data_IF_860376255174
#
_entry.id   IF_860376255174
#
_cell.length_a   1.000
_cell.length_b   1.000
_cell.length_c   1.000
_cell.angle_alpha   90.00
_cell.angle_beta   90.00
_cell.angle_gamma   90.00
#
_symmetry.space_group_name_H-M   'P 1'
#
loop_
_entity.id
_entity.type
_entity.pdbx_description
1 polymer ?
#
# COMPACT_ATOMS: atom_id res chain seq x y z
N UNK A 1 26.63 -21.91 -25.60
CA UNK A 1 25.61 -20.72 -26.15
C UNK A 1 25.35 -19.33 -25.33
N UNK A 2 25.58 -18.25 -26.27
CA UNK A 2 25.80 -16.67 -25.82
C UNK A 2 24.95 -16.83 -24.72
N UNK A 3 25.07 -17.03 -23.23
CA UNK A 3 23.64 -16.64 -22.52
C UNK A 3 23.80 -14.98 -22.42
N UNK A 4 22.59 -14.74 -22.65
CA UNK A 4 21.94 -13.44 -22.72
C UNK A 4 21.99 -13.24 -21.38
N UNK A 5 23.14 -12.57 -21.09
CA UNK A 5 23.67 -11.46 -19.77
C UNK A 5 22.57 -10.70 -19.06
N UNK A 6 21.77 -11.49 -18.21
CA UNK A 6 20.32 -10.70 -17.79
C UNK A 6 20.89 -9.85 -17.05
N UNK A 7 20.82 -8.58 -17.51
CA UNK A 7 21.04 -6.97 -16.46
C UNK A 7 20.31 -6.95 -16.07
N UNK A 8 19.91 -7.08 -14.73
CA UNK A 8 19.49 -6.61 -13.92
C UNK A 8 19.28 -5.13 -13.41
N UNK A 9 18.54 -3.96 -13.44
CA UNK A 9 18.39 -2.69 -13.42
C UNK A 9 18.08 -2.43 -11.92
N UNK A 10 19.28 -2.20 -11.01
CA UNK A 10 19.10 -2.02 -9.27
C UNK A 10 18.24 -0.96 -9.20
N UNK A 11 18.21 -0.21 -9.81
CA UNK A 11 17.91 1.85 -9.76
C UNK A 11 16.57 1.60 -9.87
N UNK A 12 15.96 1.01 -10.83
CA UNK A 12 14.89 0.33 -10.94
C UNK A 12 13.97 0.12 -10.40
N UNK A 13 14.08 -0.99 -9.66
CA UNK A 13 13.76 -2.12 -8.57
C UNK A 13 13.92 -0.86 -7.29
N UNK A 14 14.58 -0.52 -6.90
CA UNK A 14 14.70 0.33 -5.73
C UNK A 14 13.63 1.71 -5.75
N UNK A 15 13.79 2.42 -7.09
CA UNK A 15 12.55 3.37 -7.52
C UNK A 15 11.28 2.75 -7.03
N UNK A 16 10.90 1.47 -7.67
CA UNK A 16 9.35 0.73 -7.70
C UNK A 16 9.40 0.46 -6.10
N UNK A 17 10.31 0.18 -5.56
CA UNK A 17 9.69 -0.38 -3.59
C UNK A 17 9.70 1.11 -3.60
N UNK A 18 9.98 2.39 -3.44
CA UNK A 18 10.11 3.34 -3.13
C UNK A 18 8.36 3.90 -2.84
N UNK A 19 8.24 3.54 -4.72
CA UNK A 19 6.87 3.82 -5.44
C UNK A 19 5.63 3.50 -4.30
N UNK A 20 5.94 2.31 -4.53
CA UNK A 20 4.87 1.39 -3.80
C UNK A 20 4.45 2.15 -2.54
N UNK A 21 5.54 1.70 -1.60
CA UNK A 21 5.48 2.66 -0.62
C UNK A 21 5.08 3.59 -0.22
N UNK A 22 5.39 4.72 -1.26
CA UNK A 22 4.88 6.13 -1.18
C UNK A 22 3.34 6.22 -1.48
N UNK A 23 3.12 5.35 -2.25
CA UNK A 23 1.72 5.41 -2.92
C UNK A 23 0.56 4.63 -2.47
N UNK A 24 1.58 3.45 -1.39
CA UNK A 24 0.45 2.87 -0.62
C UNK A 24 0.09 3.78 0.91
N UNK A 25 0.81 4.71 1.01
CA UNK A 25 1.20 5.75 2.16
C UNK A 25 0.29 7.03 2.02
N UNK A 26 -0.04 7.61 1.01
CA UNK A 26 -0.49 8.46 0.06
C UNK A 26 -2.13 8.38 0.73
N UNK A 27 -2.11 6.93 -0.18
CA UNK A 27 -3.60 6.28 -0.42
C UNK A 27 -4.27 6.05 1.05
N UNK A 28 -3.68 5.31 1.77
CA UNK A 28 -3.78 5.06 3.01
C UNK A 28 -4.05 6.40 4.00
N UNK A 29 -3.49 7.42 3.72
CA UNK A 29 -4.07 9.18 3.93
C UNK A 29 -5.10 9.87 3.81
N UNK A 30 -5.75 8.95 1.89
CA UNK A 30 -6.87 9.54 1.76
C UNK A 30 -8.29 8.83 2.18
N UNK A 31 -8.05 7.30 2.79
CA UNK A 31 -8.99 6.73 3.22
C UNK A 31 -9.07 7.48 5.05
N UNK A 32 -8.06 7.60 5.38
CA UNK A 32 -7.93 7.84 7.23
C UNK A 32 -8.88 9.53 6.99
N UNK A 33 -8.42 9.92 5.96
CA UNK A 33 -9.40 11.51 5.94
C UNK A 33 -10.88 11.64 5.51
N UNK A 34 -10.99 10.82 4.57
CA UNK A 34 -12.28 10.06 4.44
C UNK A 34 -13.41 9.43 5.67
N UNK A 35 -12.45 9.16 6.28
CA UNK A 35 -13.16 8.52 7.50
C UNK A 35 -13.67 9.49 8.39
N UNK A 36 -12.41 10.31 8.80
CA UNK A 36 -12.74 11.67 9.71
C UNK A 36 -13.72 12.23 9.10
N UNK A 37 -14.18 12.63 7.61
CA UNK A 37 -15.12 13.33 7.14
C UNK A 37 -16.32 12.46 7.61
N UNK A 38 -16.58 11.70 6.97
CA UNK A 38 -17.38 10.55 7.65
C UNK A 38 -18.39 10.32 9.25
N UNK A 39 -17.33 10.23 9.83
CA UNK A 39 -17.38 10.73 11.34
C UNK A 39 -18.07 12.35 12.12
N UNK A 40 -16.89 13.21 11.35
CA UNK A 40 -17.86 14.49 11.52
C UNK A 40 -19.24 14.66 11.00
N UNK A 41 -19.61 14.19 9.81
CA UNK A 41 -20.68 14.16 9.28
C UNK A 41 -22.11 13.42 10.22
N UNK A 42 -21.24 12.39 10.29
CA UNK A 42 -22.32 11.42 11.40
C UNK A 42 -23.00 11.95 12.89
N UNK A 43 -21.72 12.72 13.17
CA UNK A 43 -21.74 13.61 14.67
C UNK A 43 -22.66 14.69 14.22
N UNK A 44 -22.26 15.34 13.46
CA UNK A 44 -22.74 16.84 13.61
C UNK A 44 -23.94 17.06 12.68
N UNK A 45 -24.10 16.35 11.79
CA UNK A 45 -25.19 16.78 10.42
C UNK A 45 -26.15 15.77 10.53
N UNK A 46 -25.88 14.28 10.32
CA UNK A 46 -26.56 12.81 10.76
C UNK A 46 -27.14 12.51 12.19
N UNK A 47 -27.41 12.61 12.91
CA UNK A 47 -26.88 12.28 14.32
C UNK A 47 -28.47 10.85 14.52
N UNK A 48 -29.33 10.85 14.08
CA UNK A 48 -30.22 9.88 13.98
C UNK A 48 -31.34 9.37 13.17
N UNK A 49 -32.06 8.36 12.84
CA UNK A 49 -32.60 8.22 11.72
C UNK A 49 -31.89 6.88 11.18
N UNK A 50 -32.70 6.57 10.44
CA UNK A 50 -32.20 5.05 8.98
C UNK A 50 -31.55 5.95 8.60
N UNK A 51 -30.98 6.58 8.16
CA UNK A 51 -29.90 7.45 7.29
C UNK A 51 -28.39 7.55 8.19
N UNK A 52 -28.47 7.88 9.40
CA UNK A 52 -27.40 7.81 10.74
C UNK A 52 -26.73 6.56 11.02
N UNK A 53 -27.62 5.34 10.56
CA UNK A 53 -27.72 3.85 11.24
C UNK A 53 -27.13 3.32 9.86
N UNK A 54 -27.41 3.62 8.47
CA UNK A 54 -27.15 3.31 7.20
C UNK A 54 -25.42 4.01 7.00
N UNK A 55 -24.82 5.67 7.66
CA UNK A 55 -23.87 5.89 7.44
C UNK A 55 -22.49 5.47 8.47
N UNK A 56 -23.48 4.63 9.98
CA UNK A 56 -22.80 3.71 10.90
C UNK A 56 -21.96 2.58 10.54
N UNK A 57 -22.80 1.94 9.43
CA UNK A 57 -22.69 0.85 8.93
C UNK A 57 -21.52 1.10 7.47
N UNK A 58 -21.66 2.06 6.54
CA UNK A 58 -20.75 2.45 6.05
C UNK A 58 -19.43 2.77 6.40
N UNK A 59 -19.62 3.64 7.79
CA UNK A 59 -18.04 3.89 7.71
C UNK A 59 -17.34 2.60 8.39
N UNK A 60 -18.07 2.02 9.56
CA UNK A 60 -17.56 0.40 9.44
C UNK A 60 -17.03 -0.32 8.45
N UNK A 61 -17.21 -0.61 7.34
CA UNK A 61 -17.45 -1.48 6.64
C UNK A 61 -15.85 -0.27 5.71
N UNK A 62 -15.93 0.88 5.40
CA UNK A 62 -14.82 1.50 5.11
C UNK A 62 -13.68 1.45 5.95
N UNK A 63 -14.00 1.46 7.11
CA UNK A 63 -12.63 1.49 8.28
C UNK A 63 -12.13 0.05 7.98
N UNK A 64 -12.44 -1.03 7.61
CA UNK A 64 -11.84 -2.44 7.40
C UNK A 64 -10.83 -1.64 6.20
N UNK A 65 -10.56 -1.03 5.30
CA UNK A 65 -9.52 -0.41 4.85
C UNK A 65 -8.09 0.24 5.18
N UNK A 66 -8.18 0.59 6.49
CA UNK A 66 -7.06 1.23 6.96
C UNK A 66 -6.78 0.32 7.67
N UNK A 67 -5.54 0.51 7.40
CA UNK A 67 -4.15 -0.33 7.77
C UNK A 67 -3.35 -1.15 6.51
N UNK A 68 -4.48 -1.98 5.55
CA UNK A 68 -4.40 -2.72 4.55
C UNK A 68 -3.12 -2.32 3.78
N UNK A 69 -3.94 -0.89 2.93
CA UNK A 69 -3.40 -0.14 2.12
C UNK A 69 -1.81 -0.24 2.33
N UNK A 70 -2.24 -0.06 3.40
CA UNK A 70 -0.10 0.96 3.54
C UNK A 70 0.65 -0.81 3.93
N UNK A 71 -0.15 -1.67 4.42
CA UNK A 71 0.98 -3.33 4.59
C UNK A 71 0.67 -3.51 3.21
N UNK A 72 0.03 -3.28 1.72
CA UNK A 72 0.42 -4.33 0.96
C UNK A 72 1.34 -3.22 0.14
N UNK A 73 1.56 -1.77 0.34
CA UNK A 73 2.81 -1.09 -0.04
C UNK A 73 4.00 -1.58 0.60
N UNK A 74 4.28 -1.79 1.78
CA UNK A 74 4.99 -2.59 2.65
C UNK A 74 5.37 -3.89 1.99
N UNK A 75 4.92 -4.67 1.69
CA UNK A 75 4.54 -5.92 1.10
C UNK A 75 5.52 -6.33 -0.16
N UNK A 76 5.73 -5.39 -1.26
CA UNK A 76 5.58 -5.00 -2.14
C UNK A 76 6.78 -4.30 -1.88
N UNK A 77 7.63 -3.63 -1.42
CA UNK A 77 8.40 -3.22 -1.22
C UNK A 77 9.42 -3.79 -0.83
N UNK A 78 9.14 -4.77 0.37
CA UNK A 78 9.81 -6.35 0.53
C UNK A 78 10.19 -7.05 -0.26
N UNK A 79 9.47 -7.41 -1.16
CA UNK A 79 8.56 -8.24 -2.69
C UNK A 79 10.08 -7.89 -3.34
N UNK A 80 9.88 -6.39 -3.57
CA UNK A 80 11.60 -6.30 -4.34
C UNK A 80 12.86 -5.77 -3.71
N UNK A 81 12.74 -5.14 -2.45
CA UNK A 81 14.04 -5.74 -2.09
C UNK A 81 14.69 -6.85 -1.29
N UNK A 82 13.42 -8.42 -1.32
CA UNK A 82 14.16 -9.49 -1.16
C UNK A 82 14.38 -10.06 -2.77
N UNK A 83 13.95 -9.73 -3.78
CA UNK A 83 14.46 -10.07 -5.23
C UNK A 83 15.84 -9.68 -5.66
N UNK A 84 16.15 -8.48 -5.08
CA UNK A 84 17.50 -7.55 -4.96
C UNK A 84 18.52 -8.46 -4.29
N UNK A 85 18.31 -8.77 -3.31
CA UNK A 85 19.27 -9.49 -2.68
C UNK A 85 19.03 -10.89 -2.81
N UNK A 86 18.21 -11.96 -3.84
CA UNK A 86 18.29 -12.95 -4.29
C UNK A 86 19.72 -13.40 -5.78
N UNK A 87 19.59 -11.41 -6.45
CA UNK A 87 20.03 -11.97 -7.69
C UNK A 87 21.92 -11.20 -6.66
N UNK A 88 21.78 -10.96 -5.30
CA UNK A 88 23.06 -10.29 -5.90
C UNK A 88 24.17 -12.01 -4.85
N UNK A 89 22.64 -12.60 -4.47
CA UNK A 89 23.60 -14.12 -4.15
C UNK A 89 24.12 -15.05 -4.78
N UNK A 90 23.05 -14.71 -6.28
CA UNK A 90 23.15 -15.84 -7.09
C UNK A 90 24.69 -15.05 -8.06
N UNK A 91 24.46 -13.92 -7.79
CA UNK A 91 26.09 -13.27 -8.82
C UNK A 91 27.30 -13.53 -8.28
N UNK A 92 27.63 -13.91 -6.85
CA UNK A 92 28.25 -14.41 -6.07
C UNK A 92 28.49 -16.04 -6.62
N UNK A 93 28.04 -16.46 -7.37
CA UNK A 93 28.61 -17.30 -7.67
C UNK A 93 29.10 -17.78 -9.04
N UNK A 94 28.90 -16.91 -9.98
CA UNK A 94 29.11 -16.34 -11.67
C UNK A 94 30.87 -16.07 -11.21
N UNK A 95 31.47 -15.38 -11.11
CA UNK A 95 32.69 -14.94 -10.11
C UNK A 95 33.60 -16.38 -9.37
#
# INVERSE_FOLDING_TARGET
MAGIELKIDDDYINGMASLFETRSQDLQEGVDSYLTILSTIREEAIQEGDTAEALDAFIEYASSLKGIISELGKTAKDTCNNFLAEIDEKDQYLF
#
